data_IF_201694097447
#
_entry.id   IF_201694097447
#
_cell.length_a   1.000
_cell.length_b   1.000
_cell.length_c   1.000
_cell.angle_alpha   90.00
_cell.angle_beta   90.00
_cell.angle_gamma   90.00
#
_symmetry.space_group_name_H-M   'P 1'
#
loop_
_entity.id
_entity.type
_entity.pdbx_description
1 polymer ?
#
# COMPACT_ATOMS: atom_id res chain seq x y z
N UNK A 1 29.28 2.37 -28.14
CA UNK A 1 28.43 2.03 -26.97
C UNK A 1 27.17 3.01 -27.15
N UNK A 2 26.52 1.46 -27.49
CA UNK A 2 24.80 1.96 -27.07
C UNK A 2 24.10 1.68 -26.50
N UNK A 3 23.92 3.18 -25.48
CA UNK A 3 22.87 3.12 -24.80
C UNK A 3 21.44 1.96 -24.77
N UNK A 4 21.19 1.08 -23.78
CA UNK A 4 19.62 0.38 -24.24
C UNK A 4 18.79 1.59 -23.94
N UNK A 5 17.47 1.45 -24.49
CA UNK A 5 16.64 2.10 -24.38
C UNK A 5 15.66 2.12 -23.37
N UNK A 6 15.21 3.48 -22.98
CA UNK A 6 14.51 3.32 -21.46
C UNK A 6 13.25 2.26 -21.81
N UNK A 7 12.59 1.92 -22.87
CA UNK A 7 11.88 0.73 -23.31
C UNK A 7 12.29 -0.37 -22.87
N UNK A 8 13.44 -0.60 -23.31
CA UNK A 8 14.49 -2.06 -22.93
C UNK A 8 14.72 -2.05 -21.69
N UNK A 9 14.99 -1.34 -20.99
CA UNK A 9 15.13 -1.01 -19.77
C UNK A 9 13.83 -1.41 -18.86
N UNK A 10 12.81 -1.18 -19.36
CA UNK A 10 11.30 -1.36 -18.82
C UNK A 10 11.26 -2.63 -19.13
N UNK A 11 11.47 -3.66 -19.76
CA UNK A 11 11.16 -4.95 -20.11
C UNK A 11 12.45 -5.23 -18.64
N UNK A 12 13.62 -5.22 -18.92
CA UNK A 12 14.45 -6.06 -18.35
C UNK A 12 13.96 -5.72 -16.82
N UNK A 13 13.63 -4.59 -16.72
CA UNK A 13 13.51 -4.39 -14.34
C UNK A 13 11.88 -4.77 -14.73
N UNK A 14 10.88 -5.03 -15.66
CA UNK A 14 9.85 -5.87 -15.19
C UNK A 14 10.22 -7.44 -15.24
N UNK A 15 11.23 -7.68 -15.99
CA UNK A 15 11.62 -9.38 -16.45
C UNK A 15 12.69 -9.68 -14.67
N UNK A 16 13.77 -8.57 -14.10
CA UNK A 16 14.19 -8.87 -13.55
C UNK A 16 14.04 -8.49 -11.93
N UNK A 17 12.81 -8.04 -12.01
CA UNK A 17 12.14 -7.70 -10.22
C UNK A 17 11.45 -9.10 -9.49
N UNK A 18 11.13 -9.71 -10.50
CA UNK A 18 10.55 -10.55 -9.86
C UNK A 18 11.58 -12.15 -9.48
N UNK A 19 13.21 -12.11 -9.47
CA UNK A 19 13.94 -12.47 -9.13
C UNK A 19 15.07 -12.10 -8.18
N UNK A 20 15.02 -10.69 -7.60
CA UNK A 20 16.26 -10.44 -6.53
C UNK A 20 15.45 -9.80 -5.74
N UNK A 21 13.83 -10.02 -5.42
CA UNK A 21 13.58 -9.30 -3.86
C UNK A 21 13.53 -10.77 -3.38
N UNK A 22 14.51 -11.66 -3.20
CA UNK A 22 14.41 -12.82 -2.38
C UNK A 22 15.49 -13.01 -1.33
N UNK A 23 16.78 -12.02 -1.58
CA UNK A 23 18.30 -12.71 -1.32
C UNK A 23 18.73 -10.88 -0.19
N UNK A 24 18.07 -10.31 -0.20
CA UNK A 24 19.02 -8.81 0.54
C UNK A 24 18.09 -8.04 1.59
N UNK A 25 17.13 -8.86 2.31
CA UNK A 25 16.64 -8.11 3.47
C UNK A 25 16.13 -9.22 4.62
N UNK A 26 17.07 -10.08 5.38
CA UNK A 26 16.32 -10.35 6.59
C UNK A 26 17.83 -11.20 7.06
N UNK A 27 18.43 -10.11 7.45
CA UNK A 27 20.46 -11.06 8.80
C UNK A 27 20.58 -9.41 9.83
N UNK A 28 19.46 -8.84 9.94
CA UNK A 28 19.62 -8.13 11.29
C UNK A 28 18.77 -7.58 12.00
N UNK A 29 18.02 -8.93 12.94
CA UNK A 29 17.93 -9.00 14.16
C UNK A 29 18.96 -9.16 14.91
N UNK A 30 19.57 -8.58 15.74
CA UNK A 30 20.13 -8.15 17.38
C UNK A 30 19.19 -6.89 17.83
N UNK A 31 18.99 -6.96 18.93
CA UNK A 31 18.55 -5.69 19.83
C UNK A 31 17.02 -5.42 20.58
N UNK A 32 16.96 -5.93 20.72
CA UNK A 32 16.02 -5.87 21.88
C UNK A 32 15.92 -5.70 23.46
N UNK A 33 15.71 -3.91 23.50
CA UNK A 33 16.15 -3.64 24.96
C UNK A 33 14.65 -3.45 25.23
N UNK A 34 13.69 -3.90 26.17
CA UNK A 34 12.71 -3.78 26.92
C UNK A 34 12.86 -2.30 28.27
N UNK A 35 12.60 -1.48 28.31
CA UNK A 35 12.27 -0.22 29.45
C UNK A 35 11.23 -0.51 30.49
N UNK A 36 11.29 -0.42 31.56
CA UNK A 36 10.48 -0.92 32.87
C UNK A 36 9.56 0.58 32.96
N UNK A 37 8.32 -0.66 33.73
CA UNK A 37 7.15 1.11 34.09
C UNK A 37 7.78 1.66 35.21
N UNK A 38 6.90 3.17 35.33
CA UNK A 38 7.43 3.75 36.58
C UNK A 38 5.99 4.41 36.61
N UNK A 39 5.05 4.27 37.66
CA UNK A 39 4.07 5.02 38.26
C UNK A 39 4.15 6.39 39.01
N UNK A 40 3.58 7.42 38.06
CA UNK A 40 3.90 8.50 38.78
C UNK A 40 2.56 9.92 38.83
N UNK A 41 2.07 9.88 39.95
CA UNK A 41 0.57 10.74 40.13
C UNK A 41 0.51 12.21 39.54
N UNK A 42 -0.78 12.27 38.82
CA UNK A 42 -1.45 13.93 39.54
C UNK A 42 -0.43 14.82 38.76
N UNK A 43 -1.49 15.86 38.00
CA UNK A 43 -2.45 17.07 38.69
C UNK A 43 -2.80 17.79 37.29
N UNK A 44 -4.01 18.31 37.32
CA UNK A 44 -4.67 19.59 37.04
C UNK A 44 -5.29 19.79 35.20
N UNK A 45 -6.15 19.32 35.20
CA UNK A 45 -7.18 20.60 34.73
C UNK A 45 -6.86 21.28 34.49
N UNK A 46 -7.31 22.03 32.77
CA UNK A 46 -8.85 22.06 32.53
C UNK A 46 -9.21 23.01 31.44
N UNK A 47 -10.21 22.52 30.59
CA UNK A 47 -10.50 23.10 29.50
C UNK A 47 -11.75 22.72 28.20
N UNK A 48 -12.73 22.60 28.30
CA UNK A 48 -13.70 21.93 27.69
C UNK A 48 -13.88 22.48 26.42
N UNK A 49 -14.60 21.59 25.70
CA UNK A 49 -15.94 22.18 24.65
C UNK A 49 -16.38 20.48 24.49
N UNK A 50 -17.52 20.19 24.94
CA UNK A 50 -18.26 19.54 25.14
C UNK A 50 -18.91 19.52 23.49
N UNK A 51 -18.89 18.35 22.98
CA UNK A 51 -19.92 18.06 21.48
C UNK A 51 -20.48 16.78 22.10
N UNK A 52 -21.86 17.04 22.17
CA UNK A 52 -23.23 15.93 22.67
C UNK A 52 -23.36 15.56 21.40
N UNK A 53 -23.47 13.81 22.52
CA UNK A 53 -23.54 13.00 21.65
C UNK A 53 -24.71 13.14 20.56
N UNK A 54 -24.71 12.83 19.49
CA UNK A 54 -25.08 12.55 18.33
C UNK A 54 -24.54 12.82 17.00
N UNK A 55 -23.94 11.06 16.80
CA UNK A 55 -23.58 10.54 15.41
C UNK A 55 -24.24 11.17 14.37
N UNK A 56 -23.44 12.73 13.82
CA UNK A 56 -23.59 12.94 12.35
C UNK A 56 -23.47 11.76 11.53
N UNK A 57 -24.76 11.54 11.33
CA UNK A 57 -24.33 10.32 9.93
C UNK A 57 -23.54 10.76 8.61
N UNK A 58 -22.24 10.62 8.57
CA UNK A 58 -21.40 10.98 7.30
C UNK A 58 -21.90 10.40 6.66
N UNK A 59 -22.44 11.44 5.37
CA UNK A 59 -22.82 11.32 3.95
C UNK A 59 -21.69 10.30 3.55
N UNK A 60 -21.95 9.44 3.14
CA UNK A 60 -21.10 8.54 1.66
C UNK A 60 -20.74 9.61 0.88
N UNK A 61 -19.27 10.06 0.98
CA UNK A 61 -18.39 10.39 -0.57
C UNK A 61 -19.05 9.82 -1.44
N UNK A 62 -19.97 10.42 -1.96
CA UNK A 62 -19.46 9.73 -3.84
C UNK A 62 -18.28 9.34 -4.10
N UNK A 63 -17.72 8.05 -4.75
CA UNK A 63 -16.96 7.89 -5.75
C UNK A 63 -16.65 8.66 -6.10
N UNK A 64 -16.23 9.68 -6.88
CA UNK A 64 -15.47 10.12 -8.33
C UNK A 64 -14.08 9.24 -8.37
N UNK A 65 -13.60 9.93 -9.59
CA UNK A 65 -12.34 9.39 -10.34
C UNK A 65 -11.36 9.86 -9.40
N UNK A 66 -10.64 8.77 -8.63
CA UNK A 66 -10.09 8.80 -7.37
C UNK A 66 -8.59 8.82 -8.53
N UNK A 67 -8.61 8.27 -9.30
CA UNK A 67 -7.06 7.90 -9.82
C UNK A 67 -6.48 8.86 -10.15
N UNK A 68 -6.72 10.17 -10.33
CA UNK A 68 -6.13 11.29 -10.69
C UNK A 68 -5.45 11.90 -9.02
N UNK A 69 -6.62 11.12 -8.28
CA UNK A 69 -5.18 11.50 -6.58
C UNK A 69 -4.45 10.95 -6.59
N UNK A 70 -3.88 9.83 -7.56
CA UNK A 70 -2.16 9.48 -7.65
C UNK A 70 -1.76 10.33 -8.46
N UNK A 71 -1.03 11.27 -7.72
CA UNK A 71 -0.65 12.71 -8.04
C UNK A 71 0.71 12.40 -8.62
N UNK A 72 1.31 13.10 -9.35
CA UNK A 72 2.65 13.04 -10.66
C UNK A 72 3.91 13.04 -9.62
N UNK A 73 4.00 13.61 -8.56
CA UNK A 73 5.00 13.35 -7.16
C UNK A 73 5.32 11.87 -6.44
N UNK A 74 4.02 11.58 -6.21
CA UNK A 74 3.78 10.22 -5.91
C UNK A 74 4.39 9.18 -7.18
N UNK A 75 3.90 8.97 -7.94
CA UNK A 75 4.51 8.25 -9.63
C UNK A 75 6.18 8.77 -9.41
N UNK A 76 6.67 9.54 -9.39
CA UNK A 76 7.72 10.08 -9.09
C UNK A 76 8.66 9.34 -8.14
N UNK A 77 8.27 9.60 -6.73
CA UNK A 77 8.77 9.00 -5.53
C UNK A 77 9.05 6.90 -5.88
N UNK A 78 7.65 6.45 -6.52
CA UNK A 78 7.90 5.15 -6.76
C UNK A 78 8.80 4.80 -7.63
N UNK A 79 8.96 5.25 -8.87
CA UNK A 79 10.60 5.50 -9.87
C UNK A 79 11.18 5.34 -9.80
N UNK A 80 11.98 6.56 -8.64
CA UNK A 80 13.14 6.99 -7.94
C UNK A 80 13.55 5.43 -7.42
N UNK A 81 12.24 5.34 -6.22
CA UNK A 81 12.91 3.90 -5.61
C UNK A 81 13.44 2.79 -6.73
N UNK A 82 12.39 2.46 -7.76
CA UNK A 82 12.96 1.44 -8.90
C UNK A 82 14.20 1.77 -9.64
N UNK A 83 15.05 3.04 -9.07
CA UNK A 83 15.88 2.97 -9.81
C UNK A 83 16.11 3.96 -11.22
N UNK A 84 14.32 4.42 -11.60
CA UNK A 84 14.28 5.46 -12.91
C UNK A 84 15.02 6.63 -13.16
N UNK A 85 16.25 7.07 -13.67
CA UNK A 85 16.82 7.91 -14.03
C UNK A 85 16.15 9.29 -14.71
N UNK A 86 15.29 8.96 -15.59
CA UNK A 86 14.82 9.69 -16.63
C UNK A 86 13.14 9.56 -17.11
N UNK A 87 12.25 10.02 -16.76
CA UNK A 87 10.44 9.78 -16.74
C UNK A 87 9.93 10.34 -17.62
N UNK A 88 9.78 9.83 -18.43
CA UNK A 88 8.59 10.35 -19.59
C UNK A 88 7.21 11.11 -19.07
N UNK A 89 6.65 11.98 -19.76
CA UNK A 89 4.89 12.53 -19.50
C UNK A 89 3.94 11.48 -19.79
N UNK A 90 4.46 10.57 -20.56
CA UNK A 90 3.07 9.80 -20.99
C UNK A 90 3.05 8.86 -19.78
N UNK A 91 4.03 8.59 -18.76
CA UNK A 91 4.08 7.33 -18.45
C UNK A 91 3.13 6.82 -16.74
N UNK A 92 2.63 8.59 -16.72
CA UNK A 92 2.29 8.88 -15.67
C UNK A 92 0.27 8.88 -15.47
N UNK A 93 0.11 8.68 -16.67
CA UNK A 93 -1.22 7.93 -17.56
C UNK A 93 -1.21 6.38 -17.28
N UNK A 94 0.18 6.06 -17.83
CA UNK A 94 0.32 4.81 -17.84
C UNK A 94 -0.33 4.29 -16.70
N UNK A 95 0.48 4.45 -16.11
CA UNK A 95 1.07 4.38 -14.74
C UNK A 95 -0.12 3.97 -13.50
N UNK A 96 -1.33 4.96 -13.93
CA UNK A 96 -2.73 5.10 -13.65
C UNK A 96 -3.43 3.95 -14.21
N UNK A 97 -3.29 3.69 -15.09
CA UNK A 97 -3.97 2.69 -16.32
C UNK A 97 -3.64 1.24 -15.39
N UNK A 98 -2.36 0.97 -15.20
CA UNK A 98 -1.92 -0.25 -14.53
C UNK A 98 -1.91 -0.26 -13.01
N UNK A 99 -2.15 0.87 -12.32
CA UNK A 99 -2.57 0.46 -10.87
C UNK A 99 -4.03 0.44 -10.61
N UNK A 100 -4.61 0.91 -11.84
CA UNK A 100 -6.25 0.80 -12.13
C UNK A 100 -6.40 -0.93 -11.95
N UNK A 101 -5.54 -1.53 -13.15
CA UNK A 101 -6.17 -2.47 -13.17
C UNK A 101 -5.73 -3.58 -12.10
N UNK A 102 -4.23 -3.55 -11.82
CA UNK A 102 -3.89 -4.12 -10.62
C UNK A 102 -4.71 -4.49 -9.34
N UNK A 103 -5.48 -2.79 -9.24
CA UNK A 103 -6.54 -3.23 -7.77
C UNK A 103 -7.44 -3.38 -8.01
N UNK A 104 -7.81 -3.35 -8.92
CA UNK A 104 -9.21 -4.24 -9.51
C UNK A 104 -9.42 -5.77 -9.42
N UNK A 105 -7.89 -6.23 -10.16
CA UNK A 105 -7.72 -7.93 -9.59
C UNK A 105 -7.78 -8.25 -8.03
N UNK A 106 -7.30 -7.70 -7.58
CA UNK A 106 -6.79 -8.03 -5.92
C UNK A 106 -7.81 -7.64 -5.24
N UNK A 107 -8.53 -6.86 -5.51
CA UNK A 107 -9.99 -6.43 -4.70
C UNK A 107 -11.32 -7.32 -5.27
N UNK A 108 -10.88 -7.64 -6.76
CA UNK A 108 -11.79 -8.89 -6.91
C UNK A 108 -11.91 -9.95 -6.09
N UNK A 109 -10.82 -10.45 -6.08
CA UNK A 109 -10.46 -11.69 -5.49
C UNK A 109 -11.04 -11.49 -3.76
N UNK A 110 -10.60 -10.47 -3.25
CA UNK A 110 -10.34 -10.02 -2.01
C UNK A 110 -12.26 -10.00 -1.66
N UNK A 111 -12.84 -9.48 -2.56
CA UNK A 111 -14.13 -9.58 -2.08
C UNK A 111 -14.95 -10.79 -2.14
N UNK A 112 -14.48 -11.69 -3.17
CA UNK A 112 -15.01 -12.55 -3.33
C UNK A 112 -14.73 -13.91 -1.69
N UNK A 113 -13.68 -13.65 -1.61
CA UNK A 113 -12.91 -14.18 0.15
C UNK A 113 -13.83 -13.92 1.21
N UNK A 114 -14.46 -11.62 1.33
CA UNK A 114 -15.11 -11.81 2.14
C UNK A 114 -16.68 -12.22 2.07
N UNK A 115 -18.08 -12.39 0.83
CA UNK A 115 -18.64 -12.88 0.50
C UNK A 115 -18.85 -14.19 0.91
N UNK A 116 -17.94 -15.12 0.37
CA UNK A 116 -17.72 -16.64 0.78
C UNK A 116 -17.89 -16.89 1.82
N UNK A 117 -16.75 -16.32 3.09
CA UNK A 117 -17.30 -15.97 4.63
C UNK A 117 -18.43 -15.89 5.09
N UNK A 118 -19.31 -14.90 4.20
CA UNK A 118 -20.40 -14.42 4.73
C UNK A 118 -20.61 -12.98 5.28
N UNK A 119 -19.24 -12.43 5.19
CA UNK A 119 -18.98 -10.80 6.04
C UNK A 119 -19.05 -9.82 5.02
N UNK A 120 -19.52 -8.94 5.65
CA UNK A 120 -19.79 -7.41 5.04
C UNK A 120 -18.68 -6.70 4.79
N UNK A 121 -17.68 -6.88 5.95
CA UNK A 121 -15.92 -6.15 6.17
C UNK A 121 -14.99 -6.76 5.39
N UNK A 122 -14.42 -5.81 4.61
CA UNK A 122 -12.97 -6.66 4.03
C UNK A 122 -11.76 -6.96 5.17
N UNK A 123 -11.75 -7.94 5.54
CA UNK A 123 -10.61 -8.17 6.54
C UNK A 123 -8.89 -8.34 5.91
N UNK A 124 -7.79 -7.98 6.16
CA UNK A 124 -6.53 -7.82 6.01
C UNK A 124 -5.78 -9.40 5.70
N UNK A 125 -7.01 -10.35 6.19
CA UNK A 125 -6.48 -11.68 5.89
C UNK A 125 -6.86 -11.96 4.43
N UNK A 126 -8.19 -11.23 3.99
CA UNK A 126 -8.65 -11.81 2.52
C UNK A 126 -8.20 -11.02 1.49
N UNK A 127 -7.52 -9.75 1.98
CA UNK A 127 -6.04 -9.05 0.89
C UNK A 127 -4.92 -10.43 0.94
N UNK A 128 -4.65 -10.88 1.90
CA UNK A 128 -3.31 -11.47 1.89
C UNK A 128 -4.02 -13.02 1.65
N UNK A 129 -5.18 -13.60 1.21
CA UNK A 129 -5.10 -14.88 0.54
C UNK A 129 -5.36 -14.52 -1.00
N UNK A 130 -5.76 -12.94 -1.09
CA UNK A 130 -6.46 -12.56 -2.69
C UNK A 130 -4.79 -12.62 -3.37
N UNK A 131 -3.66 -12.10 -2.66
CA UNK A 131 -2.51 -11.61 -3.22
C UNK A 131 -1.67 -12.79 -2.63
N UNK A 132 -1.84 -14.02 -2.02
CA UNK A 132 -1.23 -15.30 -2.22
C UNK A 132 -2.10 -16.38 -3.38
N UNK A 133 -3.08 -16.12 -3.76
CA UNK A 133 -3.52 -16.55 -5.24
C UNK A 133 -2.80 -16.03 -6.17
N UNK A 134 -2.52 -14.91 -6.32
CA UNK A 134 -1.31 -14.16 -7.50
C UNK A 134 -0.19 -14.02 -7.30
N UNK A 135 0.27 -15.07 -6.66
CA UNK A 135 1.92 -15.52 -6.46
C UNK A 135 2.56 -14.12 -6.03
N UNK A 136 1.50 -13.09 -5.20
CA UNK A 136 2.23 -12.30 -4.47
C UNK A 136 1.68 -12.36 -3.25
N UNK A 137 3.18 -12.54 -2.63
CA UNK A 137 3.05 -13.20 -0.86
C UNK A 137 3.46 -12.11 0.10
N UNK A 138 2.27 -11.40 0.70
CA UNK A 138 2.40 -10.21 1.57
C UNK A 138 2.63 -10.19 2.86
N UNK A 139 4.03 -10.24 3.89
CA UNK A 139 3.84 -10.91 5.33
C UNK A 139 3.71 -9.27 6.09
N UNK A 140 3.52 -9.74 7.09
CA UNK A 140 3.12 -8.30 8.26
C UNK A 140 1.56 -7.53 8.62
N UNK A 141 0.59 -9.34 7.98
CA UNK A 141 -0.93 -8.47 8.35
C UNK A 141 -1.02 -9.56 9.10
N UNK A 142 -1.11 -10.39 10.09
CA UNK A 142 -1.73 -11.22 10.34
C UNK A 142 -1.81 -11.38 11.80
N UNK A 143 -2.44 -10.42 11.97
CA UNK A 143 -3.04 -9.81 13.33
C UNK A 143 -4.30 -10.28 13.99
#
# INVERSE_FOLDING_TARGET
MEGKSCVELLRDLLGSHLRLARELEWREERGGKSLPGSSTSALALEGGKGLGKGGAKRHRKVLRDNIQGITKPAIRRLARRGGVKRISGLIYEETRGVLKVFLENVIRDAVTYTEHAKRKTVTAMDVVYALKRQGRTLYGFGG
#
